data_IF_577952944742
#
_entry.id   IF_577952944742
#
_cell.length_a   1.000
_cell.length_b   1.000
_cell.length_c   1.000
_cell.angle_alpha   90.00
_cell.angle_beta   90.00
_cell.angle_gamma   90.00
#
_symmetry.space_group_name_H-M   'P 1'
#
loop_
_entity.id
_entity.type
_entity.pdbx_description
1 polymer ?
#
# COMPACT_ATOMS: atom_id res chain seq x y z
N UNK A 1 11.72 -24.86 4.74
CA UNK A 1 12.94 -23.60 3.96
C UNK A 1 12.26 -22.29 4.40
N UNK A 2 13.24 -22.22 5.44
CA UNK A 2 13.12 -21.02 6.91
C UNK A 2 12.69 -19.73 5.93
N UNK A 3 11.84 -19.23 5.67
CA UNK A 3 11.46 -17.88 4.94
C UNK A 3 11.96 -17.01 6.39
N UNK A 4 12.57 -15.28 5.43
CA UNK A 4 12.77 -14.75 6.80
C UNK A 4 12.78 -12.90 5.80
N UNK A 5 11.84 -12.71 6.86
CA UNK A 5 11.24 -11.30 6.31
C UNK A 5 12.10 -9.85 7.01
N UNK A 6 12.72 -8.76 6.06
CA UNK A 6 13.37 -8.03 6.90
C UNK A 6 13.50 -6.75 6.38
N UNK A 7 13.22 -5.84 7.54
CA UNK A 7 13.25 -4.00 7.29
C UNK A 7 14.35 -3.55 8.58
N UNK A 8 14.96 -2.22 7.57
CA UNK A 8 15.88 -1.85 8.23
C UNK A 8 15.19 -0.09 8.18
N UNK A 9 16.05 0.64 9.49
CA UNK A 9 15.59 1.95 9.66
C UNK A 9 16.87 2.75 10.34
N UNK A 10 17.44 3.64 9.87
CA UNK A 10 18.81 4.34 10.47
C UNK A 10 20.09 3.34 10.67
N UNK A 11 19.94 2.60 12.15
CA UNK A 11 20.67 2.00 12.37
C UNK A 11 20.41 0.54 13.13
N UNK A 12 19.28 0.36 12.70
CA UNK A 12 18.38 -0.67 12.99
C UNK A 12 17.96 -2.03 12.23
N UNK A 13 18.73 -3.41 12.11
CA UNK A 13 17.95 -4.25 11.39
C UNK A 13 17.25 -5.30 12.38
N UNK A 14 15.87 -5.55 11.94
CA UNK A 14 14.95 -6.20 12.37
C UNK A 14 14.85 -7.73 11.33
N UNK A 15 14.92 -8.75 11.87
CA UNK A 15 14.68 -9.99 11.45
C UNK A 15 13.52 -10.72 11.89
N UNK A 16 12.69 -11.26 11.28
CA UNK A 16 11.41 -12.38 11.38
C UNK A 16 11.95 -13.21 10.66
N UNK A 17 11.19 -14.80 11.31
CA UNK A 17 11.43 -15.84 10.88
C UNK A 17 9.76 -16.76 10.53
N UNK A 18 9.44 -17.10 9.73
CA UNK A 18 8.23 -18.07 9.82
C UNK A 18 8.24 -18.86 10.53
N UNK A 19 8.83 -19.08 11.40
CA UNK A 19 9.40 -20.52 12.45
C UNK A 19 9.48 -20.12 14.41
N UNK A 20 8.56 -18.96 13.96
CA UNK A 20 8.95 -17.84 15.61
C UNK A 20 10.28 -17.64 16.35
N UNK A 21 10.92 -17.02 15.21
CA UNK A 21 12.00 -16.49 15.89
C UNK A 21 11.93 -15.12 15.44
N UNK A 22 12.87 -14.10 16.09
CA UNK A 22 13.17 -12.92 15.42
C UNK A 22 14.37 -11.89 15.94
N UNK A 23 15.05 -11.46 15.26
CA UNK A 23 16.27 -10.52 15.99
C UNK A 23 16.50 -8.96 15.40
N UNK A 24 16.98 -8.51 16.49
CA UNK A 24 17.13 -7.46 16.29
C UNK A 24 18.64 -6.72 16.32
N UNK A 25 19.21 -5.95 14.93
CA UNK A 25 20.97 -6.36 15.51
C UNK A 25 20.99 -4.40 15.43
N UNK A 26 22.17 -3.76 16.04
CA UNK A 26 22.59 -2.78 16.31
C UNK A 26 23.89 -2.66 14.67
N UNK A 27 23.40 -1.80 13.84
CA UNK A 27 23.84 -1.88 12.45
C UNK A 27 24.76 -0.40 12.51
N UNK A 28 25.22 0.08 13.66
CA UNK A 28 26.26 1.22 14.44
C UNK A 28 27.13 0.39 14.34
N UNK A 29 27.24 -0.61 14.93
CA UNK A 29 28.82 -1.23 15.39
C UNK A 29 29.24 -2.67 14.44
N UNK A 30 30.30 -2.33 14.74
CA UNK A 30 31.21 -3.09 12.95
C UNK A 30 32.04 -4.47 14.18
N UNK A 31 31.53 -5.86 14.22
CA UNK A 31 30.45 -6.08 12.69
C UNK A 31 28.86 -6.04 13.61
N UNK A 32 28.24 -5.98 13.17
CA UNK A 32 26.67 -5.38 13.67
C UNK A 32 26.28 -6.73 14.65
N UNK A 33 25.78 -6.05 16.28
CA UNK A 33 25.61 -7.16 17.19
C UNK A 33 24.21 -7.27 17.22
N UNK A 34 23.74 -8.36 17.82
CA UNK A 34 22.49 -8.67 17.88
C UNK A 34 22.29 -8.41 19.36
N UNK A 35 21.80 -7.37 19.61
CA UNK A 35 20.68 -6.07 20.47
C UNK A 35 19.77 -7.28 21.12
N UNK A 36 18.74 -7.75 20.25
CA UNK A 36 17.65 -8.23 21.19
C UNK A 36 17.43 -9.79 20.28
N UNK A 37 16.57 -10.86 21.12
CA UNK A 37 15.95 -12.09 20.62
C UNK A 37 14.66 -11.54 20.43
N UNK A 38 13.72 -11.83 19.82
CA UNK A 38 11.95 -12.18 19.94
C UNK A 38 11.80 -13.67 19.99
N UNK A 39 11.03 -13.24 20.40
CA UNK A 39 9.72 -15.20 20.70
C UNK A 39 8.90 -14.00 19.93
N UNK A 40 8.30 -14.82 18.72
CA UNK A 40 7.37 -14.58 17.80
C UNK A 40 6.33 -15.75 17.79
N UNK A 41 4.99 -15.95 17.45
CA UNK A 41 4.08 -16.82 16.97
C UNK A 41 4.74 -17.11 15.78
N UNK A 42 4.56 -18.82 15.42
CA UNK A 42 4.94 -19.49 14.52
C UNK A 42 3.99 -19.04 12.95
N UNK A 43 3.98 -18.77 11.61
CA UNK A 43 3.39 -18.78 10.61
C UNK A 43 3.31 -17.18 10.33
N UNK A 44 4.09 -16.35 11.01
CA UNK A 44 4.27 -15.00 10.17
C UNK A 44 4.37 -14.46 8.54
N UNK A 45 3.21 -14.28 8.19
CA UNK A 45 2.88 -14.47 6.93
C UNK A 45 4.05 -13.49 5.87
N UNK A 46 4.76 -12.57 6.57
CA UNK A 46 5.83 -11.66 5.93
C UNK A 46 6.67 -10.33 5.86
N UNK A 47 5.41 -9.35 6.37
CA UNK A 47 4.98 -8.34 6.14
C UNK A 47 5.71 -8.23 7.65
N UNK A 48 6.92 -7.17 7.09
CA UNK A 48 7.80 -6.95 8.38
C UNK A 48 7.63 -5.45 8.50
N UNK A 49 7.61 -3.94 9.30
CA UNK A 49 7.65 -3.45 9.24
C UNK A 49 8.26 -2.56 10.79
N UNK A 50 8.76 -1.45 11.21
CA UNK A 50 9.48 -1.54 12.38
C UNK A 50 9.08 0.37 12.25
N UNK A 51 9.32 0.81 13.85
CA UNK A 51 10.09 1.73 14.01
C UNK A 51 10.95 2.44 15.11
N UNK A 52 11.18 3.05 16.10
CA UNK A 52 11.91 3.18 16.81
C UNK A 52 12.65 2.19 17.55
N UNK A 53 10.73 1.85 18.68
CA UNK A 53 10.67 0.98 19.55
C UNK A 53 10.23 -0.15 19.63
N UNK A 54 9.82 -0.06 18.27
CA UNK A 54 8.85 -1.50 17.80
C UNK A 54 9.02 -2.49 16.76
N UNK A 55 8.73 -3.65 16.43
CA UNK A 55 8.85 -4.25 15.45
C UNK A 55 7.24 -4.80 15.51
N UNK A 56 6.62 -4.37 14.16
CA UNK A 56 5.41 -5.09 14.03
C UNK A 56 5.50 -6.44 12.56
N UNK A 57 4.69 -7.54 12.56
CA UNK A 57 4.62 -8.53 11.64
C UNK A 57 3.19 -8.99 11.72
N UNK A 58 2.75 -9.63 10.20
CA UNK A 58 1.25 -9.97 10.52
C UNK A 58 1.33 -11.52 10.63
N UNK A 59 0.23 -12.17 10.97
CA UNK A 59 -0.25 -13.70 11.05
C UNK A 59 -1.82 -13.47 10.50
N UNK A 60 -2.10 -12.85 10.13
CA UNK A 60 -3.11 -13.14 9.06
C UNK A 60 -4.21 -12.85 9.52
N UNK A 61 -5.06 -13.56 10.07
CA UNK A 61 -6.74 -13.61 10.21
C UNK A 61 -6.22 -12.97 12.42
N UNK A 62 -5.12 -13.37 12.52
CA UNK A 62 -4.86 -13.31 13.66
C UNK A 62 -4.39 -11.33 13.69
N UNK A 63 -3.83 -10.58 12.71
CA UNK A 63 -3.92 -9.26 12.99
C UNK A 63 -2.15 -9.11 12.84
N UNK A 64 -1.95 -8.27 13.45
CA UNK A 64 -0.70 -7.73 13.60
C UNK A 64 -0.27 -7.47 15.03
N UNK A 65 1.03 -8.30 15.03
CA UNK A 65 1.18 -8.90 16.20
C UNK A 65 2.80 -7.42 16.91
N UNK A 66 3.01 -6.58 17.93
CA UNK A 66 3.71 -5.79 18.22
C UNK A 66 4.52 -5.99 19.14
N UNK A 67 5.81 -6.13 18.40
CA UNK A 67 6.91 -6.38 20.01
C UNK A 67 7.74 -5.34 20.50
N UNK A 68 8.26 -5.61 21.31
CA UNK A 68 9.21 -4.63 21.69
C UNK A 68 10.63 -5.12 21.11
N UNK A 69 11.72 -3.82 20.59
CA UNK A 69 12.57 -4.20 20.45
C UNK A 69 13.46 -4.56 21.51
N UNK A 70 12.97 -3.40 22.84
CA UNK A 70 13.98 -3.53 23.93
C UNK A 70 13.72 -4.91 24.56
N UNK A 71 13.06 -5.19 24.83
CA UNK A 71 12.77 -6.37 25.73
C UNK A 71 12.47 -7.70 24.60
N UNK A 72 12.14 -7.82 23.66
CA UNK A 72 11.89 -8.74 22.84
C UNK A 72 10.36 -9.56 23.02
N UNK A 73 9.92 -8.61 24.03
CA UNK A 73 8.36 -9.10 24.85
C UNK A 73 6.84 -8.45 23.27
N UNK A 74 6.46 -9.27 23.74
CA UNK A 74 4.96 -9.33 22.77
C UNK A 74 4.38 -7.52 23.33
N UNK A 75 3.88 -6.47 23.26
CA UNK A 75 3.28 -5.27 23.48
C UNK A 75 2.12 -5.45 23.86
N UNK A 76 1.45 -6.55 22.19
CA UNK A 76 -0.02 -6.34 21.88
C UNK A 76 -0.48 -6.54 20.88
N UNK A 77 -1.77 -6.74 20.27
CA UNK A 77 -1.70 -7.65 19.64
C UNK A 77 -3.04 -6.58 18.43
N UNK A 78 -2.98 -6.15 17.84
CA UNK A 78 -3.97 -5.13 16.98
C UNK A 78 -4.80 -6.29 16.08
N UNK A 79 -6.12 -6.28 16.25
CA UNK A 79 -7.26 -7.29 15.50
C UNK A 79 -7.89 -6.50 14.66
N UNK A 80 -7.72 -6.17 13.42
CA UNK A 80 -8.79 -5.29 12.91
C UNK A 80 -10.27 -5.57 12.51
N UNK A 81 -10.59 -7.36 12.36
CA UNK A 81 -11.58 -8.11 12.53
C UNK A 81 -12.48 -7.07 13.61
N UNK A 82 -12.33 -6.61 14.87
CA UNK A 82 -12.87 -6.26 15.77
C UNK A 82 -13.21 -4.96 15.92
N UNK A 83 -12.71 -4.50 14.60
CA UNK A 83 -12.82 -2.62 14.39
C UNK A 83 -14.27 -2.33 14.28
N UNK A 84 -15.19 -1.73 14.58
CA UNK A 84 -16.46 -1.44 14.28
C UNK A 84 -16.80 0.28 13.83
N UNK A 85 -15.83 0.87 13.64
CA UNK A 85 -15.80 1.81 12.61
C UNK A 85 -15.46 1.80 10.97
N UNK A 86 -16.54 1.14 10.41
CA UNK A 86 -16.26 0.41 8.95
C UNK A 86 -17.37 2.18 8.61
N UNK A 87 -15.97 2.21 7.41
CA UNK A 87 -16.24 3.21 5.74
C UNK A 87 -16.11 2.35 4.16
N UNK A 88 -16.45 3.04 3.26
CA UNK A 88 -16.24 2.76 2.68
C UNK A 88 -16.02 3.57 1.29
N UNK A 89 -15.00 3.60 0.47
CA UNK A 89 -14.53 4.05 -1.11
C UNK A 89 -15.38 3.36 -2.07
N UNK A 90 -16.20 4.10 -2.71
CA UNK A 90 -16.85 3.36 -4.25
C UNK A 90 -15.29 3.41 -5.13
N UNK A 91 -15.24 2.29 -5.72
CA UNK A 91 -14.23 2.25 -6.54
C UNK A 91 -14.53 3.32 -7.79
N UNK A 92 -13.68 3.82 -8.22
CA UNK A 92 -13.46 4.44 -9.37
C UNK A 92 -14.24 4.41 -10.31
N UNK A 93 -15.23 4.58 -11.19
CA UNK A 93 -15.52 3.86 -12.18
C UNK A 93 -14.68 4.63 -13.23
N UNK A 94 -13.74 3.83 -13.65
CA UNK A 94 -12.31 4.28 -14.25
C UNK A 94 -12.86 4.24 -15.81
N UNK A 95 -13.64 5.25 -15.75
CA UNK A 95 -13.57 5.52 -17.56
C UNK A 95 -11.99 5.73 -18.02
N UNK A 96 -11.74 4.62 -18.82
CA UNK A 96 -10.72 4.81 -19.55
C UNK A 96 -11.28 5.91 -20.52
N UNK A 97 -10.52 6.82 -20.76
CA UNK A 97 -10.62 7.31 -21.65
C UNK A 97 -10.51 6.61 -23.20
N UNK A 98 -11.03 5.96 -23.37
CA UNK A 98 -10.95 5.80 -24.70
C UNK A 98 -9.97 6.82 -25.55
N UNK A 99 -8.65 6.23 -25.51
CA UNK A 99 -7.81 5.81 -26.25
C UNK A 99 -8.51 4.94 -27.06
N UNK A 100 -9.06 5.04 -28.25
CA UNK A 100 -10.17 4.08 -28.65
C UNK A 100 -9.20 3.09 -28.86
N UNK A 101 -9.86 2.46 -29.61
CA UNK A 101 -9.09 1.71 -31.26
C UNK A 101 -8.56 3.18 -32.11
N UNK A 102 -8.29 3.92 -31.65
CA UNK A 102 -7.45 4.96 -32.61
C UNK A 102 -5.85 3.57 -31.98
N UNK A 103 -5.73 2.78 -32.71
CA UNK A 103 -4.34 2.47 -33.65
C UNK A 103 -3.59 3.25 -33.32
N UNK A 104 -3.07 3.09 -31.91
CA UNK A 104 -1.66 3.82 -31.47
C UNK A 104 -0.47 3.56 -32.96
N UNK A 105 -0.59 4.69 -33.65
CA UNK A 105 -0.17 4.75 -34.59
C UNK A 105 1.56 4.16 -34.21
N UNK A 106 2.15 3.17 -35.13
CA UNK A 106 3.06 2.23 -35.06
C UNK A 106 4.17 3.42 -35.02
N UNK A 107 4.02 4.39 -35.16
CA UNK A 107 4.89 5.60 -34.86
C UNK A 107 5.19 6.43 -33.39
N UNK A 108 4.19 6.17 -32.03
CA UNK A 108 4.50 6.51 -31.08
C UNK A 108 5.67 5.86 -30.83
N UNK A 109 6.89 6.54 -30.64
CA UNK A 109 8.06 6.49 -30.78
C UNK A 109 8.36 6.41 -28.97
N UNK A 110 9.33 5.22 -28.95
CA UNK A 110 9.68 5.60 -27.57
C UNK A 110 9.25 6.33 -26.51
N UNK A 111 8.34 6.13 -25.32
CA UNK A 111 7.98 6.75 -24.14
C UNK A 111 9.34 7.27 -23.30
N UNK A 112 10.55 7.53 -23.85
CA UNK A 112 11.64 7.65 -23.19
C UNK A 112 12.03 8.50 -23.99
N UNK A 113 12.08 9.76 -24.15
CA UNK A 113 12.31 10.36 -22.54
C UNK A 113 11.07 10.40 -21.80
N UNK A 114 10.60 10.70 -20.92
CA UNK A 114 9.90 10.50 -19.94
C UNK A 114 8.44 11.62 -20.52
N UNK A 115 7.22 11.44 -21.00
CA UNK A 115 6.08 12.31 -21.44
C UNK A 115 6.24 13.38 -20.73
N UNK A 116 5.76 14.43 -21.60
CA UNK A 116 5.53 15.62 -21.20
C UNK A 116 4.60 15.77 -20.11
N UNK A 117 4.46 16.63 -18.80
CA UNK A 117 4.10 16.15 -17.16
C UNK A 117 2.27 16.59 -18.05
N UNK A 118 1.85 15.75 -17.10
CA UNK A 118 0.16 15.46 -17.87
C UNK A 118 -0.30 16.05 -16.59
N UNK A 119 -1.06 16.89 -16.73
CA UNK A 119 -2.33 17.26 -15.86
C UNK A 119 -3.87 16.83 -15.45
N UNK A 120 -3.87 15.54 -15.16
CA UNK A 120 -5.09 14.58 -15.24
C UNK A 120 -5.36 13.37 -14.89
N UNK A 121 -4.29 12.47 -14.36
CA UNK A 121 -4.58 11.07 -14.28
C UNK A 121 -4.95 10.75 -12.37
N UNK A 122 -5.70 11.23 -12.12
CA UNK A 122 -5.80 11.64 -9.86
C UNK A 122 -7.24 11.97 -10.31
N UNK A 123 -8.19 11.11 -10.48
CA UNK A 123 -9.66 10.84 -9.73
C UNK A 123 -10.25 10.87 -8.37
N UNK A 124 -10.58 11.84 -8.34
CA UNK A 124 -11.38 12.62 -7.15
C UNK A 124 -12.25 11.61 -6.52
N UNK A 125 -11.76 10.99 -5.28
CA UNK A 125 -12.97 9.51 -4.45
C UNK A 125 -13.29 10.49 -3.04
N UNK A 126 -14.30 9.99 -2.44
CA UNK A 126 -14.92 10.26 -1.09
C UNK A 126 -15.37 9.39 -0.21
N UNK A 127 -14.84 9.37 1.11
CA UNK A 127 -15.33 7.97 1.68
C UNK A 127 -16.20 7.88 2.67
N UNK A 128 -17.05 7.50 2.55
CA UNK A 128 -18.46 7.18 3.16
C UNK A 128 -18.60 6.41 4.13
N UNK A 129 -19.62 6.73 4.99
CA UNK A 129 -19.56 5.86 6.83
C UNK A 129 -20.57 5.08 5.65
N UNK A 130 -20.16 3.87 7.08
CA UNK A 130 -21.04 2.83 6.90
C UNK A 130 -19.89 1.34 5.80
N UNK A 131 -20.89 0.45 5.97
CA UNK A 131 -20.33 -0.59 5.10
C UNK A 131 -20.45 -0.60 3.67
N UNK A 132 -19.93 -1.40 2.42
CA UNK A 132 -20.00 -0.89 1.33
C UNK A 132 -21.17 -1.76 0.95
N UNK A 133 -21.87 -0.78 -0.18
CA UNK A 133 -23.23 -1.41 -0.48
C UNK A 133 -23.32 -2.45 -1.76
N UNK A 134 -22.09 -2.60 -2.36
CA UNK A 134 -22.01 -3.88 -3.05
C UNK A 134 -21.16 -4.38 -2.31
N UNK A 135 -20.95 -5.48 -1.55
CA UNK A 135 -20.40 -6.19 -0.82
C UNK A 135 -19.82 -7.51 -1.94
N UNK A 136 -18.84 -7.06 -2.46
CA UNK A 136 -18.40 -8.13 -3.32
C UNK A 136 -17.13 -8.61 -3.01
N UNK A 137 -16.70 -8.60 -1.68
CA UNK A 137 -15.47 -9.04 -1.23
C UNK A 137 -15.34 -10.64 -0.78
N UNK A 138 -15.58 -11.96 -1.27
CA UNK A 138 -15.52 -12.89 -1.45
C UNK A 138 -14.97 -13.67 0.33
N UNK A 139 -14.41 -12.70 0.77
CA UNK A 139 -14.12 -13.06 2.41
C UNK A 139 -14.99 -12.57 3.33
N UNK A 140 -15.33 -12.75 4.37
CA UNK A 140 -15.73 -12.14 5.49
C UNK A 140 -15.24 -11.18 5.72
N UNK A 141 -15.24 -10.16 7.09
CA UNK A 141 -13.90 -9.72 7.82
C UNK A 141 -13.04 -10.68 8.68
N UNK A 142 -14.04 -11.62 9.46
CA UNK A 142 -13.58 -12.44 9.97
C UNK A 142 -12.50 -12.74 9.65
N UNK A 143 -12.73 -13.67 8.50
CA UNK A 143 -11.88 -14.73 7.85
C UNK A 143 -10.67 -13.80 7.04
N UNK A 144 -10.91 -12.18 6.77
CA UNK A 144 -10.04 -11.38 6.44
C UNK A 144 -8.46 -11.70 6.69
N UNK A 145 -7.45 -11.80 5.73
CA UNK A 145 -5.98 -12.18 6.09
C UNK A 145 -5.01 -11.03 6.05
N UNK A 146 -4.37 -10.52 6.49
CA UNK A 146 -4.23 -8.72 6.90
C UNK A 146 -2.32 -9.09 6.36
N UNK A 147 -2.61 -8.91 4.93
CA UNK A 147 -1.31 -9.37 4.96
C UNK A 147 -0.08 -8.10 4.74
N UNK A 148 -0.35 -7.20 4.19
CA UNK A 148 0.66 -5.53 4.31
C UNK A 148 0.09 -4.80 5.51
N UNK A 149 1.17 -4.61 6.30
CA UNK A 149 1.26 -3.19 7.78
C UNK A 149 2.19 -2.91 8.08
N UNK A 150 2.08 -1.01 7.80
CA UNK A 150 3.24 -0.67 8.09
C UNK A 150 3.00 0.76 9.17
N UNK A 151 3.70 1.29 10.04
CA UNK A 151 4.21 2.02 11.33
C UNK A 151 4.51 3.21 10.62
N UNK A 152 4.02 4.56 10.98
CA UNK A 152 5.01 5.64 10.85
C UNK A 152 3.98 6.38 11.85
N UNK A 153 5.09 7.12 12.64
CA UNK A 153 4.36 8.16 14.05
C UNK A 153 3.54 7.15 14.98
N UNK A 154 2.69 7.52 14.96
CA UNK A 154 1.09 6.96 15.54
C UNK A 154 0.57 6.14 15.09
N UNK A 155 0.48 6.60 14.35
CA UNK A 155 -0.25 5.37 12.66
C UNK A 155 -0.13 4.05 12.75
N UNK A 156 -0.50 3.18 13.02
CA UNK A 156 -0.67 2.21 11.97
C UNK A 156 -1.55 1.59 10.96
N UNK A 157 -0.99 1.31 9.60
CA UNK A 157 -1.83 0.78 8.49
C UNK A 157 -1.40 -0.36 7.96
N UNK A 158 -3.13 -0.86 7.61
CA UNK A 158 -3.03 -2.11 7.00
C UNK A 158 -3.52 -2.56 6.03
N UNK A 159 -3.24 -3.55 5.12
CA UNK A 159 -4.09 -4.12 3.64
C UNK A 159 -4.55 -5.73 4.12
N UNK A 160 -5.64 -5.55 4.12
CA UNK A 160 -6.31 -7.26 3.97
C UNK A 160 -6.00 -7.90 2.39
N UNK A 161 -6.40 -9.31 2.63
CA UNK A 161 -6.52 -10.09 1.53
C UNK A 161 -7.48 -9.55 0.69
N UNK A 162 -8.26 -9.88 1.28
CA UNK A 162 -10.08 -8.87 0.74
C UNK A 162 -9.90 -7.80 0.10
N UNK A 163 -8.60 -6.44 -0.08
CA UNK A 163 -9.08 -5.34 0.07
C UNK A 163 -9.04 -4.26 0.45
N UNK A 164 -9.05 -4.87 2.18
CA UNK A 164 -9.76 -3.60 2.69
C UNK A 164 -8.28 -3.01 3.92
N UNK A 165 -8.64 -1.77 4.06
CA UNK A 165 -7.58 -1.18 4.46
C UNK A 165 -7.94 -1.36 6.49
N UNK A 166 -7.22 -1.24 6.95
CA UNK A 166 -7.14 -1.07 8.06
C UNK A 166 -6.19 0.37 8.64
N UNK A 167 -6.84 0.93 9.08
CA UNK A 167 -6.13 2.36 9.99
C UNK A 167 -6.58 2.63 11.34
N UNK A 168 -4.93 2.75 12.45
CA UNK A 168 -5.45 3.05 13.68
C UNK A 168 -4.78 4.01 13.62
N UNK A 169 -5.06 5.26 14.11
CA UNK A 169 -4.56 6.67 14.57
C UNK A 169 -3.40 6.63 15.63
N UNK A 170 -3.77 6.21 16.72
CA UNK A 170 -2.80 5.91 17.97
C UNK A 170 -2.62 3.96 18.05
N UNK A 171 -2.07 3.54 17.52
CA UNK A 171 -1.55 2.06 17.52
C UNK A 171 -0.99 1.67 18.90
N UNK A 172 -0.70 2.72 19.75
CA UNK A 172 -0.32 2.73 20.97
C UNK A 172 -1.16 2.80 22.05
N UNK A 173 -2.15 3.54 21.98
CA UNK A 173 -3.25 3.61 22.88
C UNK A 173 -3.90 2.89 22.15
N UNK A 174 -4.24 2.15 21.36
CA UNK A 174 -5.39 0.96 20.48
C UNK A 174 -4.93 -0.57 21.41
N UNK A 175 -3.37 -1.00 21.47
CA UNK A 175 -2.80 -1.49 21.88
C UNK A 175 -3.22 -1.54 23.89
N UNK A 176 -3.46 -0.13 24.36
CA UNK A 176 -3.11 -0.33 25.92
C UNK A 176 -4.67 0.01 26.84
N UNK A 177 -5.84 0.23 25.38
CA UNK A 177 -7.27 0.05 25.95
C UNK A 177 -8.66 0.04 24.94
N UNK A 178 -9.09 -0.97 24.99
CA UNK A 178 -10.36 -0.88 24.26
C UNK A 178 -10.78 0.40 23.31
N UNK A 179 -11.16 1.08 24.84
CA UNK A 179 -11.61 3.07 24.15
C UNK A 179 -11.28 3.33 23.04
N UNK A 180 -9.91 3.50 23.63
CA UNK A 180 -8.73 4.26 22.27
C UNK A 180 -8.67 3.80 21.22
N UNK A 181 -8.88 1.95 20.83
CA UNK A 181 -8.73 0.77 20.00
C UNK A 181 -10.42 1.55 19.50
N UNK A 182 -11.23 1.51 19.72
CA UNK A 182 -12.83 2.18 19.16
C UNK A 182 -12.74 3.26 18.68
N UNK A 183 -11.76 4.56 19.56
CA UNK A 183 -12.18 5.88 18.96
C UNK A 183 -10.85 6.30 17.58
N UNK A 184 -10.16 5.07 17.76
CA UNK A 184 -8.50 5.55 17.03
C UNK A 184 -8.36 4.49 15.42
N UNK A 185 -9.66 3.51 15.52
CA UNK A 185 -9.51 2.63 14.42
C UNK A 185 -10.41 2.72 13.74
N UNK A 186 -9.84 2.33 12.03
CA UNK A 186 -11.09 2.30 11.43
C UNK A 186 -10.67 1.09 10.21
N UNK A 187 -11.81 0.38 9.67
CA UNK A 187 -11.35 -0.01 8.51
C UNK A 187 -12.15 0.62 6.98
N UNK A 188 -11.12 0.45 5.82
CA UNK A 188 -11.74 1.12 4.98
C UNK A 188 -12.12 -0.38 3.90
N UNK A 189 -13.82 -0.13 3.50
CA UNK A 189 -14.06 -1.07 2.54
C UNK A 189 -13.39 -0.48 0.91
N UNK A 190 -13.41 -1.38 0.35
CA UNK A 190 -13.44 -1.04 -1.96
C UNK A 190 -14.00 -1.97 -1.99
N UNK A 191 -14.31 -1.98 -3.83
CA UNK A 191 -14.04 -2.78 -4.43
C UNK A 191 -13.44 -3.82 -4.55
N UNK A 192 -13.46 -5.31 -4.21
CA UNK A 192 -12.65 -5.98 -4.68
C UNK A 192 -13.40 -7.23 -5.25
N UNK A 193 -12.73 -7.71 -6.29
CA UNK A 193 -13.48 -8.41 -7.58
C UNK A 193 -12.90 -9.55 -7.41
N UNK A 194 -11.72 -10.29 -6.24
CA UNK A 194 -11.71 -11.61 -6.14
C UNK A 194 -10.42 -12.16 -6.97
N UNK A 195 -9.93 -11.45 -8.18
CA UNK A 195 -9.41 -11.68 -9.02
C UNK A 195 -8.00 -11.94 -9.08
N UNK A 196 -7.15 -11.06 -8.55
CA UNK A 196 -5.35 -10.81 -8.16
C UNK A 196 -4.93 -10.17 -7.14
N UNK A 197 -5.51 -10.19 -6.00
CA UNK A 197 -4.68 -9.86 -4.84
C UNK A 197 -4.53 -10.93 -3.89
N UNK A 198 -3.07 -11.67 -3.76
CA UNK A 198 -2.50 -12.30 -3.26
C UNK A 198 -1.94 -11.54 -1.45
N UNK A 199 -2.34 -11.80 -1.07
CA UNK A 199 -1.46 -11.12 0.12
C UNK A 199 -1.45 -9.37 0.58
N UNK A 200 -2.44 -9.11 0.48
CA UNK A 200 -2.42 -7.70 1.21
C UNK A 200 -2.02 -6.40 0.07
N UNK A 201 -1.16 -6.65 -1.27
CA UNK A 201 -1.01 -5.97 -2.10
C UNK A 201 0.15 -4.91 -2.03
N UNK A 202 0.54 -3.35 -2.03
CA UNK A 202 1.53 -2.80 -1.80
C UNK A 202 0.58 -1.48 -0.95
N UNK A 203 1.60 -1.39 -0.57
CA UNK A 203 0.99 -0.21 0.99
C UNK A 203 1.84 0.49 1.22
N UNK A 204 2.17 1.97 1.12
CA UNK A 204 2.69 3.13 1.98
C UNK A 204 2.56 3.80 2.58
N UNK A 205 3.27 4.32 3.85
CA UNK A 205 2.80 5.22 4.66
C UNK A 205 3.61 6.29 5.04
N UNK A 206 3.50 7.73 4.75
CA UNK A 206 4.90 8.57 4.79
C UNK A 206 3.84 10.47 5.09
N UNK A 207 4.53 11.02 5.96
CA UNK A 207 4.20 12.84 6.04
C UNK A 207 2.30 12.32 5.82
N UNK A 208 1.97 11.81 6.75
CA UNK A 208 0.36 11.39 6.82
C UNK A 208 -0.85 11.27 5.69
N UNK A 209 0.14 10.45 4.57
CA UNK A 209 -0.54 9.83 3.29
C UNK A 209 -0.23 8.34 3.52
N UNK A 210 -1.39 7.86 2.70
CA UNK A 210 -1.25 6.43 2.76
C UNK A 210 -1.59 6.18 1.47
N UNK A 211 -0.68 5.31 0.59
CA UNK A 211 -0.64 5.10 -0.61
C UNK A 211 -1.08 3.16 -0.63
N UNK A 212 -2.22 3.11 -1.10
CA UNK A 212 -2.51 1.35 -1.32
C UNK A 212 -3.32 0.85 -2.49
N UNK A 213 -2.84 -0.36 -2.86
CA UNK A 213 -3.29 -0.91 -4.29
C UNK A 213 -4.52 -1.26 -3.75
N UNK A 214 -4.99 -1.44 -4.76
CA UNK A 214 -6.68 -2.21 -4.58
C UNK A 214 -7.45 -2.43 -6.04
N UNK A 215 -7.28 -3.70 -6.73
CA UNK A 215 -8.62 -3.31 -7.69
C UNK A 215 -7.81 -2.93 -9.46
N UNK A 216 -6.76 -2.94 -9.51
CA UNK A 216 -5.52 -1.95 -10.18
C UNK A 216 -5.53 -0.88 -9.85
N UNK A 217 -6.10 -0.20 -8.93
CA UNK A 217 -5.87 1.47 -8.84
C UNK A 217 -5.24 1.60 -7.53
N UNK A 218 -4.15 2.45 -7.44
CA UNK A 218 -3.29 3.10 -6.47
C UNK A 218 -4.36 3.93 -5.72
N UNK A 219 -4.76 4.20 -4.59
CA UNK A 219 -5.27 5.19 -3.75
C UNK A 219 -4.17 5.87 -2.65
N UNK A 220 -4.87 7.46 -3.24
CA UNK A 220 -3.96 8.37 -1.83
C UNK A 220 -4.55 8.55 -1.41
N UNK A 221 -4.57 8.51 -0.09
CA UNK A 221 -5.52 8.84 0.98
C UNK A 221 -4.78 9.65 2.22
N UNK A 222 -5.44 10.50 2.27
CA UNK A 222 -4.68 11.50 3.34
C UNK A 222 -5.51 11.42 4.86
N UNK A 223 -4.09 10.80 6.23
CA UNK A 223 -4.92 10.56 7.15
C UNK A 223 -5.23 11.97 8.02
N UNK A 224 -6.41 11.70 8.77
CA UNK A 224 -6.55 12.65 10.09
C UNK A 224 -5.29 12.74 11.06
N UNK A 225 -5.42 13.45 11.34
CA UNK A 225 -4.23 14.53 12.43
C UNK A 225 -4.90 14.14 13.96
N UNK A 226 -4.05 14.41 14.84
CA UNK A 226 -4.50 14.15 16.19
C UNK A 226 -5.20 12.81 16.86
N UNK A 227 -4.85 11.68 16.12
CA UNK A 227 -5.59 10.30 16.91
C UNK A 227 -6.77 10.05 16.56
N UNK A 228 -7.24 10.99 15.82
CA UNK A 228 -8.93 10.51 14.93
C UNK A 228 -9.11 9.72 13.80
N UNK A 229 -10.51 9.50 14.15
CA UNK A 229 -10.74 8.66 12.55
C UNK A 229 -10.84 9.19 11.76
N UNK A 230 -10.92 8.76 10.45
CA UNK A 230 -11.12 9.55 9.24
C UNK A 230 -12.14 10.34 9.38
N UNK A 231 -12.48 11.19 8.73
CA UNK A 231 -13.58 12.02 8.48
C UNK A 231 -13.96 11.79 7.08
N UNK A 232 -15.15 11.75 7.32
CA UNK A 232 -16.38 10.91 5.99
C UNK A 232 -17.74 11.96 5.82
N UNK A 233 -16.96 13.39 5.92
CA UNK A 233 -18.00 14.79 5.86
C UNK A 233 -17.48 15.66 4.68
N UNK A 234 -18.32 16.68 4.35
CA UNK A 234 -18.04 17.71 3.38
C UNK A 234 -16.74 18.37 4.03
N UNK A 235 -15.63 18.43 5.21
CA UNK A 235 -14.61 18.74 5.55
C UNK A 235 -13.55 17.37 5.64
N UNK A 236 -14.26 16.75 4.65
CA UNK A 236 -13.47 15.29 4.37
C UNK A 236 -11.70 15.80 3.90
N UNK A 237 -10.62 15.25 4.04
CA UNK A 237 -8.97 15.65 3.65
C UNK A 237 -9.24 15.21 1.85
N UNK A 238 -9.09 15.64 0.82
CA UNK A 238 -8.59 14.98 -0.23
C UNK A 238 -8.41 13.16 -0.71
N UNK A 239 -9.37 12.35 -1.34
CA UNK A 239 -8.64 11.48 -1.33
C UNK A 239 -8.45 11.14 -2.80
N UNK A 240 -7.91 10.61 -3.45
CA UNK A 240 -7.75 10.24 -4.96
C UNK A 240 -7.17 8.84 -5.24
N UNK A 241 -7.52 7.95 -6.40
CA UNK A 241 -7.47 7.27 -6.85
C UNK A 241 -6.89 7.22 -8.39
N UNK A 242 -5.31 6.51 -8.44
CA UNK A 242 -5.22 6.65 -9.91
C UNK A 242 -4.92 5.06 -10.93
N UNK A 243 -5.54 4.74 -11.94
CA UNK A 243 -4.92 3.69 -12.67
C UNK A 243 -3.26 3.08 -12.15
N UNK A 244 -3.32 1.22 -12.29
CA UNK A 244 -1.55 0.54 -12.13
C UNK A 244 -2.03 0.28 -13.46
N UNK A 245 -2.59 0.61 -14.65
CA UNK A 245 -2.46 -0.04 -16.00
C UNK A 245 -2.85 0.69 -17.01
N UNK A 246 -2.51 0.76 -18.24
CA UNK A 246 -3.06 1.68 -19.38
C UNK A 246 -3.51 0.77 -20.08
N UNK A 247 -4.35 -0.24 -19.80
CA UNK A 247 -5.12 -1.24 -20.86
C UNK A 247 -5.35 -2.17 -19.76
N UNK A 248 -6.62 -2.45 -20.01
CA UNK A 248 -7.09 -3.88 -19.21
C UNK A 248 -7.09 -5.00 -19.60
N UNK A 249 -6.32 -5.45 -20.45
CA UNK A 249 -5.71 -6.89 -20.69
C UNK A 249 -4.68 -7.00 -20.43
N UNK A 250 -3.54 -6.70 -19.53
CA UNK A 250 -2.72 -6.59 -18.80
C UNK A 250 -1.75 -6.10 -17.78
N UNK A 251 -2.93 -5.52 -16.88
CA UNK A 251 -2.69 -5.34 -15.79
C UNK A 251 -1.77 -6.34 -14.94
N UNK A 252 -0.85 -5.63 -14.09
CA UNK A 252 -0.17 -6.35 -13.30
C UNK A 252 0.30 -5.69 -11.90
N UNK A 253 0.18 -6.46 -11.22
CA UNK A 253 -0.19 -5.89 -9.50
C UNK A 253 1.47 -4.85 -9.73
N UNK A 254 1.05 -3.83 -9.01
CA UNK A 254 2.05 -2.73 -8.40
C UNK A 254 3.16 -3.91 -7.90
N UNK A 255 4.36 -3.53 -8.08
CA UNK A 255 5.43 -4.16 -7.41
C UNK A 255 6.79 -3.09 -6.35
N UNK A 256 6.27 -1.68 -6.45
CA UNK A 256 6.87 -0.79 -5.64
C UNK A 256 6.13 0.18 -5.39
N UNK A 257 6.22 0.84 -4.51
CA UNK A 257 5.37 1.57 -4.13
C UNK A 257 5.68 2.56 -2.99
N UNK A 258 6.22 4.03 -3.07
CA UNK A 258 6.66 4.93 -2.06
C UNK A 258 6.43 6.31 -1.92
N UNK A 259 5.81 6.71 -1.14
CA UNK A 259 5.66 8.56 -1.18
C UNK A 259 6.99 9.23 -0.20
N UNK A 260 6.91 9.81 -1.06
CA UNK A 260 8.59 10.99 -0.64
C UNK A 260 7.89 12.60 -0.33
N UNK A 261 8.75 12.83 0.13
CA UNK A 261 8.58 14.73 0.32
C UNK A 261 7.97 15.42 -0.69
N UNK A 262 8.23 15.27 -1.64
CA UNK A 262 7.76 16.12 -3.22
C UNK A 262 7.22 15.66 -4.13
N UNK A 263 6.76 13.84 -3.99
CA UNK A 263 6.64 13.12 -4.92
C UNK A 263 6.27 11.75 -4.29
N UNK A 264 4.86 11.29 -5.23
CA UNK A 264 4.78 9.73 -5.12
C UNK A 264 4.96 8.80 -6.03
N UNK A 265 5.80 7.79 -5.62
CA UNK A 265 5.81 6.39 -7.16
C UNK A 265 5.74 5.20 -6.68
N UNK A 266 4.86 4.86 -7.87
CA UNK A 266 4.70 3.48 -8.07
C UNK A 266 4.54 2.92 -9.27
N UNK A 267 5.18 1.61 -9.46
CA UNK A 267 4.96 1.09 -10.92
C UNK A 267 3.48 0.80 -11.53
N UNK A 268 3.77 0.77 -12.57
CA UNK A 268 2.59 0.52 -13.19
C UNK A 268 2.44 0.11 -14.38
N UNK A 269 1.31 -0.74 -15.20
CA UNK A 269 1.97 -1.71 -16.15
C UNK A 269 1.37 -1.36 -17.29
N UNK A 270 2.44 -0.39 -18.71
CA UNK A 270 2.20 -0.62 -20.03
C UNK A 270 2.46 -1.47 -21.16
N UNK A 271 1.98 -0.98 -22.40
CA UNK A 271 2.22 -1.48 -23.41
C UNK A 271 3.94 -1.19 -24.04
N UNK A 272 4.55 -2.03 -24.06
CA UNK A 272 6.09 -1.65 -25.12
C UNK A 272 5.56 -2.20 -26.39
N UNK A 273 6.45 -1.93 -27.41
CA UNK A 273 6.74 -2.02 -28.47
C UNK A 273 8.18 -2.74 -28.81
N UNK A 274 8.01 -3.84 -29.09
CA UNK A 274 9.72 -4.78 -29.23
C UNK A 274 9.38 -4.19 -30.79
N UNK A 275 10.47 -3.40 -31.55
CA UNK A 275 10.87 -3.07 -32.66
C UNK A 275 11.70 -4.08 -33.35
N UNK A 276 11.09 -5.06 -34.53
CA UNK A 276 11.85 -6.15 -34.98
C UNK A 276 12.39 -5.59 -35.65
N UNK A 277 13.95 -5.84 -35.78
CA UNK A 277 14.64 -4.78 -37.11
C UNK A 277 14.38 -4.32 -37.93
N UNK A 278 15.02 -3.24 -38.35
CA UNK A 278 14.78 -2.71 -39.79
C UNK A 278 14.06 -3.22 -41.26
N UNK A 279 14.77 -4.71 -41.14
CA UNK A 279 14.66 -5.65 -42.60
C UNK A 279 13.51 -6.13 -42.53
N UNK A 280 12.53 -6.23 -41.53
CA UNK A 280 11.57 -7.20 -41.77
C UNK A 280 10.05 -6.14 -41.19
N UNK A 281 10.18 -5.14 -42.40
CA UNK A 281 9.06 -4.37 -42.03
C UNK A 281 7.74 -4.44 -42.58
N UNK A 282 7.14 -5.64 -42.67
CA UNK A 282 5.95 -6.05 -42.83
C UNK A 282 5.01 -6.88 -41.67
N UNK A 283 6.04 -7.18 -40.45
CA UNK A 283 5.37 -7.91 -39.17
C UNK A 283 4.72 -6.64 -38.33
N UNK A 284 3.78 -6.89 -37.35
CA UNK A 284 3.25 -5.83 -36.85
C UNK A 284 3.90 -5.99 -35.27
N UNK A 285 4.70 -4.77 -34.81
CA UNK A 285 5.58 -5.09 -33.61
C UNK A 285 4.79 -5.34 -32.70
N UNK A 286 5.35 -6.06 -31.48
CA UNK A 286 5.01 -7.23 -31.03
C UNK A 286 4.86 -6.30 -29.71
N UNK A 287 3.74 -6.39 -29.10
CA UNK A 287 3.14 -5.48 -27.62
C UNK A 287 3.55 -6.77 -26.63
N UNK A 288 4.09 -5.78 -25.74
CA UNK A 288 4.61 -6.17 -24.82
C UNK A 288 4.13 -5.71 -23.16
N UNK A 289 3.16 -6.40 -22.29
CA UNK A 289 3.62 -5.90 -20.85
C UNK A 289 4.83 -5.51 -20.31
N UNK A 290 4.50 -3.99 -19.94
CA UNK A 290 5.82 -3.48 -19.44
C UNK A 290 6.02 -2.87 -18.56
N UNK A 291 6.54 -3.36 -16.90
CA UNK A 291 6.67 -2.23 -15.76
C UNK A 291 6.82 -1.11 -16.18
N UNK A 292 6.58 -0.02 -15.98
CA UNK A 292 7.08 1.05 -15.72
C UNK A 292 6.90 1.93 -14.37
N UNK A 293 7.51 3.00 -14.02
CA UNK A 293 7.70 3.88 -13.20
C UNK A 293 6.32 5.11 -13.24
N UNK A 294 5.57 5.81 -12.54
CA UNK A 294 4.97 6.41 -12.67
C UNK A 294 5.53 7.51 -11.15
N UNK A 295 5.69 8.79 -11.44
CA UNK A 295 6.32 9.80 -10.50
C UNK A 295 5.11 10.81 -10.69
N UNK A 296 3.76 10.90 -9.65
CA UNK A 296 3.31 12.64 -9.42
C UNK A 296 3.90 13.19 -8.93
N UNK A 297 5.17 14.10 -9.17
CA UNK A 297 5.32 15.35 -8.53
C UNK A 297 4.56 16.15 -7.79
N UNK A 298 4.87 16.80 -6.72
CA UNK A 298 4.14 17.59 -6.04
C UNK A 298 4.64 19.26 -5.91
N UNK A 299 5.87 19.35 -6.22
CA UNK A 299 6.61 20.48 -7.14
C UNK A 299 6.06 21.39 -7.72
N UNK A 300 6.02 22.70 -7.27
CA UNK A 300 4.84 23.70 -7.86
C UNK A 300 5.40 24.24 -9.32
N UNK A 301 4.42 23.99 -10.70
CA UNK A 301 5.37 24.72 -11.76
C UNK A 301 6.04 25.90 -11.79
N UNK A 302 7.22 26.06 -11.43
CA UNK A 302 8.26 27.11 -11.59
C UNK A 302 7.87 28.33 -12.64
N UNK A 303 6.82 28.19 -13.65
CA UNK A 303 6.56 28.85 -14.10
C UNK A 303 5.82 29.86 -14.51
N UNK A 304 4.80 29.33 -13.86
CA UNK A 304 3.29 29.96 -13.15
C UNK A 304 3.96 31.20 -11.90
N UNK A 305 5.48 31.34 -11.79
CA UNK A 305 5.55 32.35 -10.75
C UNK A 305 5.85 33.62 -11.20
N UNK A 306 5.56 34.05 -12.03
CA UNK A 306 5.50 35.63 -12.81
C UNK A 306 3.68 36.45 -12.86
#
# INVERSE_FOLDING_TARGET
MQRFCMSAMTRTLCVVSTEGQGFVYDLALNPPHLRTRLQIAGGAIGHLDQNEDAVVFSLGRDGYHIHSKDSGGLRGILHPKHTRNIYHIIHPTIILHSAELEEFPPSSEYRFPPAEIRRDQLLPTQLKHGEHPARRSLVSLEEDEWGAGMLYNNYIVGVSRGGRIFISSDWQGALSKPETAEATSAIIETEETGIHFDLGGWLSVYNDRVLFEVNDAVYIFTLSTDSKLPKADENQPPIFATQTSSGNAYAVPVSFMAVFDDCLMFTYTTIGQESLLPRISNLLPRQLPTKAIRILSLAPDMEDTK
#
